data_IF_060267173387
#
_entry.id   IF_060267173387
#
_cell.length_a   1.000
_cell.length_b   1.000
_cell.length_c   1.000
_cell.angle_alpha   90.00
_cell.angle_beta   90.00
_cell.angle_gamma   90.00
#
_symmetry.space_group_name_H-M   'P 1'
#
loop_
_entity.id
_entity.type
_entity.pdbx_description
1 polymer ?
#
# COMPACT_ATOMS: atom_id res chain seq x y z
N UNK A 1 35.54 42.74 -67.65
CA UNK A 1 36.03 41.79 -66.28
C UNK A 1 36.72 40.57 -67.61
N UNK A 2 37.74 40.68 -66.85
CA UNK A 2 39.10 39.30 -67.45
C UNK A 2 37.86 37.83 -67.39
N UNK A 3 38.04 36.81 -68.30
CA UNK A 3 37.77 35.41 -68.36
C UNK A 3 38.14 35.09 -67.08
N UNK A 4 39.54 35.26 -66.81
CA UNK A 4 40.09 34.64 -65.78
C UNK A 4 39.45 35.21 -63.94
N UNK A 5 38.86 36.02 -63.98
CA UNK A 5 37.76 36.33 -62.83
C UNK A 5 36.69 35.61 -62.63
N UNK A 6 36.24 35.28 -63.33
CA UNK A 6 34.94 33.68 -64.04
C UNK A 6 35.09 32.71 -63.38
N UNK A 7 36.63 32.14 -63.92
CA UNK A 7 37.14 30.95 -63.75
C UNK A 7 37.80 30.66 -62.03
N UNK A 8 37.95 31.96 -61.78
CA UNK A 8 38.32 31.88 -60.35
C UNK A 8 37.14 31.51 -59.20
N UNK A 9 36.18 32.11 -59.51
CA UNK A 9 34.49 32.31 -59.09
C UNK A 9 34.13 30.94 -59.19
N UNK A 10 33.68 30.13 -60.37
CA UNK A 10 33.49 28.76 -60.85
C UNK A 10 34.61 27.98 -59.91
N UNK A 11 35.29 27.58 -59.73
CA UNK A 11 36.48 26.54 -58.99
C UNK A 11 36.79 27.43 -57.40
N UNK A 12 36.03 28.30 -56.65
CA UNK A 12 35.76 27.99 -55.69
C UNK A 12 34.48 27.96 -54.91
N UNK A 13 33.12 28.04 -55.64
CA UNK A 13 32.01 28.02 -55.94
C UNK A 13 31.51 25.88 -55.50
N UNK A 14 32.75 25.60 -56.95
CA UNK A 14 32.71 24.23 -57.06
C UNK A 14 33.32 23.54 -55.56
N UNK A 15 34.66 23.74 -55.07
CA UNK A 15 35.33 23.70 -53.59
C UNK A 15 34.25 23.71 -52.78
N UNK A 16 33.45 24.93 -52.53
CA UNK A 16 32.80 24.98 -51.47
C UNK A 16 31.67 24.16 -51.36
N UNK A 17 30.73 23.58 -52.82
CA UNK A 17 30.18 22.55 -53.01
C UNK A 17 30.78 20.76 -52.67
N UNK A 18 31.61 20.84 -52.22
CA UNK A 18 32.10 19.76 -52.17
C UNK A 18 32.48 19.29 -50.62
N UNK A 19 33.01 20.37 -50.10
CA UNK A 19 32.43 20.12 -48.61
C UNK A 19 31.56 20.08 -47.70
N UNK A 20 30.28 20.41 -48.24
CA UNK A 20 29.40 20.43 -47.50
C UNK A 20 28.61 19.09 -47.35
N UNK A 21 29.01 18.09 -48.53
CA UNK A 21 28.14 16.62 -48.45
C UNK A 21 29.53 15.69 -47.81
N UNK A 22 29.94 15.01 -46.84
CA UNK A 22 28.57 14.08 -46.36
C UNK A 22 28.76 13.77 -45.16
N UNK A 23 28.01 14.40 -44.21
CA UNK A 23 27.75 14.18 -42.44
C UNK A 23 26.56 13.99 -42.10
N UNK A 24 25.39 14.08 -42.91
CA UNK A 24 24.18 13.57 -42.49
C UNK A 24 24.24 12.45 -42.81
N UNK A 25 24.37 11.72 -43.75
CA UNK A 25 23.98 10.16 -44.07
C UNK A 25 24.60 9.77 -43.40
N UNK A 26 26.03 9.56 -42.81
CA UNK A 26 26.23 8.74 -41.86
C UNK A 26 25.82 8.61 -40.70
N UNK A 27 25.55 9.73 -39.62
CA UNK A 27 24.96 9.75 -38.53
C UNK A 27 23.15 8.73 -38.78
N UNK A 28 22.36 9.58 -40.14
CA UNK A 28 21.19 8.94 -39.73
C UNK A 28 21.45 6.75 -40.80
N UNK A 29 22.39 7.27 -40.66
CA UNK A 29 22.40 5.55 -41.17
C UNK A 29 22.91 4.87 -39.53
N UNK A 30 23.49 4.86 -38.83
CA UNK A 30 23.94 4.97 -37.86
C UNK A 30 22.79 4.54 -36.61
N UNK A 31 21.89 5.25 -36.89
CA UNK A 31 20.36 5.68 -35.75
C UNK A 31 19.58 4.63 -36.31
N UNK A 32 20.13 4.22 -38.04
CA UNK A 32 18.34 3.56 -38.63
C UNK A 32 19.17 2.13 -38.03
N UNK A 33 20.33 1.93 -38.06
CA UNK A 33 20.89 0.44 -37.81
C UNK A 33 20.72 0.25 -36.26
N UNK A 34 20.08 1.53 -35.29
CA UNK A 34 20.47 1.01 -33.68
C UNK A 34 18.70 0.75 -33.62
N UNK A 35 17.64 1.73 -34.53
CA UNK A 35 16.16 2.28 -34.14
C UNK A 35 15.81 0.67 -34.33
N UNK A 36 15.97 -0.23 -35.51
CA UNK A 36 15.49 -1.60 -34.97
C UNK A 36 15.79 -2.39 -34.46
N UNK A 37 16.72 -2.77 -33.38
CA UNK A 37 17.01 -3.63 -32.08
C UNK A 37 16.82 -2.95 -31.57
N UNK A 38 16.59 -1.80 -30.63
CA UNK A 38 16.02 -0.75 -29.49
C UNK A 38 14.32 -1.50 -29.45
N UNK A 39 13.63 -1.10 -30.82
CA UNK A 39 12.49 -1.33 -31.16
C UNK A 39 12.17 -2.94 -30.64
N UNK A 40 12.91 -3.77 -31.08
CA UNK A 40 12.88 -4.70 -30.83
C UNK A 40 12.58 -5.25 -29.53
N UNK A 41 14.39 -5.03 -28.68
CA UNK A 41 14.28 -5.23 -27.44
C UNK A 41 13.31 -4.35 -26.70
N UNK A 42 12.81 -2.93 -26.90
CA UNK A 42 11.46 -3.18 -26.16
C UNK A 42 9.86 -3.46 -26.08
N UNK A 43 10.06 -4.08 -27.84
CA UNK A 43 8.94 -4.68 -27.31
C UNK A 43 9.02 -6.10 -26.79
N UNK A 44 9.94 -6.63 -27.05
CA UNK A 44 10.07 -7.91 -26.25
C UNK A 44 10.24 -7.55 -24.42
N UNK A 45 10.43 -6.86 -24.04
CA UNK A 45 10.40 -6.34 -22.68
C UNK A 45 8.66 -6.28 -22.37
N UNK A 46 8.17 -5.21 -23.36
CA UNK A 46 6.48 -5.56 -23.28
C UNK A 46 5.86 -6.74 -22.55
N UNK A 47 6.10 -7.22 -24.28
CA UNK A 47 5.75 -8.15 -24.18
C UNK A 47 5.86 -9.35 -23.32
N UNK A 48 6.74 -9.92 -22.87
CA UNK A 48 7.65 -10.71 -21.43
C UNK A 48 7.13 -9.86 -20.22
N UNK A 49 7.12 -8.63 -19.79
CA UNK A 49 6.64 -7.99 -18.75
C UNK A 49 5.23 -8.13 -18.84
N UNK A 50 4.33 -8.12 -19.71
CA UNK A 50 2.97 -8.18 -20.03
C UNK A 50 2.73 -9.53 -19.67
N UNK A 51 2.99 -10.53 -20.02
CA UNK A 51 2.92 -11.91 -20.23
C UNK A 51 3.34 -12.35 -18.31
N UNK A 52 4.26 -11.82 -17.71
CA UNK A 52 4.38 -12.19 -16.46
C UNK A 52 3.35 -11.62 -15.72
N UNK A 53 3.22 -10.05 -15.79
CA UNK A 53 2.09 -9.67 -15.21
C UNK A 53 0.64 -10.18 -15.26
N UNK A 54 0.19 -10.75 -16.32
CA UNK A 54 -0.86 -11.52 -16.89
C UNK A 54 -1.42 -12.81 -15.91
N UNK A 55 -0.15 -13.54 -16.18
CA UNK A 55 0.17 -14.68 -15.32
C UNK A 55 0.09 -14.58 -13.74
N UNK A 56 0.72 -13.64 -13.08
CA UNK A 56 0.66 -13.50 -11.50
C UNK A 56 -0.72 -12.70 -11.40
N UNK A 57 -1.52 -12.04 -12.23
CA UNK A 57 -2.58 -11.96 -12.38
C UNK A 57 -3.70 -12.88 -11.78
N UNK A 58 -3.22 -14.19 -13.11
CA UNK A 58 -4.38 -15.30 -13.12
C UNK A 58 -3.89 -16.82 -12.20
N UNK A 59 -2.97 -16.47 -11.54
CA UNK A 59 -2.64 -17.00 -10.42
C UNK A 59 -3.24 -16.16 -8.90
N UNK A 60 -3.19 -15.29 -9.04
CA UNK A 60 -3.25 -13.94 -7.70
C UNK A 60 -4.74 -14.64 -7.21
N UNK A 61 -5.63 -14.98 -5.47
CA UNK A 61 -6.39 -15.42 -4.91
C UNK A 61 -7.41 -14.34 -5.87
N UNK A 62 -7.39 -13.18 -5.69
CA UNK A 62 -8.35 -12.48 -6.23
C UNK A 62 -9.20 -13.12 -7.29
N UNK A 63 -8.75 -13.62 -8.32
CA UNK A 63 -9.43 -14.34 -9.26
C UNK A 63 -10.03 -15.18 -8.95
N UNK A 64 -10.11 -15.81 -8.47
CA UNK A 64 -10.97 -16.76 -7.87
C UNK A 64 -12.24 -16.49 -6.81
N UNK A 65 -11.78 -15.41 -5.99
CA UNK A 65 -12.96 -14.84 -5.43
C UNK A 65 -13.70 -13.54 -6.49
N UNK A 66 -12.93 -12.96 -7.62
CA UNK A 66 -14.28 -11.92 -7.89
C UNK A 66 -14.39 -12.31 -9.45
N UNK A 67 -15.76 -12.87 -9.83
CA UNK A 67 -16.02 -13.08 -11.37
C UNK A 67 -15.58 -12.32 -12.52
N UNK A 68 -15.52 -10.62 -11.57
CA UNK A 68 -15.72 -9.82 -12.90
C UNK A 68 -14.82 -8.68 -12.33
N UNK A 69 -14.17 -7.70 -13.50
CA UNK A 69 -14.10 -6.23 -12.86
C UNK A 69 -15.14 -5.33 -13.49
N UNK A 70 -15.45 -4.84 -12.41
CA UNK A 70 -16.41 -3.31 -12.44
C UNK A 70 -15.64 -2.46 -11.46
N UNK A 71 -15.97 -1.28 -12.56
CA UNK A 71 -15.93 0.44 -11.89
C UNK A 71 -17.39 0.83 -11.72
N UNK A 72 -18.05 0.22 -11.77
CA UNK A 72 -19.52 1.38 -11.29
C UNK A 72 -19.56 0.90 -10.07
N UNK A 73 -19.86 -0.34 -8.92
CA UNK A 73 -19.94 -0.10 -7.93
C UNK A 73 -19.02 0.06 -7.04
N UNK A 74 -19.10 0.81 -6.03
CA UNK A 74 -17.82 0.64 -4.99
C UNK A 74 -18.30 -0.77 -4.17
N UNK A 75 -19.44 -1.19 -3.70
CA UNK A 75 -19.47 -2.43 -3.41
C UNK A 75 -20.39 -3.30 -4.20
N UNK A 76 -19.64 -4.41 -4.50
CA UNK A 76 -20.07 -5.66 -5.18
C UNK A 76 -19.75 -6.70 -4.39
N UNK A 77 -21.28 -7.12 -4.16
CA UNK A 77 -21.04 -8.43 -3.31
C UNK A 77 -20.65 -10.21 -4.42
N UNK A 78 -19.53 -10.93 -3.82
CA UNK A 78 -19.79 -11.96 -4.46
C UNK A 78 -19.62 -13.33 -3.11
N UNK A 79 -19.25 -14.20 -3.82
CA UNK A 79 -19.64 -15.34 -2.73
C UNK A 79 -18.14 -15.63 -1.43
N UNK A 80 -18.66 -15.29 -0.28
CA UNK A 80 -17.58 -15.14 0.78
C UNK A 80 -17.43 -16.21 0.92
N UNK A 81 -16.00 -17.15 0.98
CA UNK A 81 -15.43 -18.30 1.35
C UNK A 81 -15.71 -18.50 3.01
N UNK A 82 -15.85 -19.25 3.63
CA UNK A 82 -15.77 -19.85 4.99
C UNK A 82 -14.57 -19.49 5.29
N UNK A 83 -13.78 -20.07 4.98
CA UNK A 83 -12.33 -19.59 5.43
C UNK A 83 -11.58 -19.01 4.25
N UNK A 84 -10.52 -18.20 4.34
CA UNK A 84 -9.64 -17.34 3.13
C UNK A 84 -8.35 -17.45 3.91
N UNK A 85 -7.55 -17.34 3.49
CA UNK A 85 -5.81 -16.92 4.25
C UNK A 85 -5.62 -15.72 3.13
N UNK A 86 -5.53 -14.88 4.06
CA UNK A 86 -5.08 -13.29 3.48
C UNK A 86 -3.26 -12.84 3.56
N UNK A 87 -2.64 -12.63 2.75
CA UNK A 87 -1.56 -12.41 3.00
C UNK A 87 -1.40 -11.22 2.93
N UNK A 88 -0.49 -10.83 4.43
CA UNK A 88 -0.32 -9.34 4.59
C UNK A 88 1.37 -8.91 4.23
N UNK A 89 1.99 -9.47 4.22
CA UNK A 89 3.50 -9.59 3.46
C UNK A 89 3.50 -8.33 2.58
N UNK A 90 4.51 -7.11 2.23
CA UNK A 90 4.57 -6.22 1.31
C UNK A 90 3.54 -4.96 0.98
N UNK A 91 3.13 -5.12 2.46
CA UNK A 91 2.09 -3.81 2.74
C UNK A 91 2.71 -3.02 2.88
N UNK A 92 1.98 -1.75 3.22
CA UNK A 92 2.91 -0.34 3.21
C UNK A 92 1.25 0.27 4.12
N UNK A 93 1.74 1.36 5.44
CA UNK A 93 0.57 1.81 5.80
C UNK A 93 0.59 2.74 5.11
N UNK A 94 -1.09 2.95 5.03
CA UNK A 94 -2.04 4.02 4.42
C UNK A 94 -1.60 5.13 4.25
N UNK A 95 -1.06 5.39 6.08
CA UNK A 95 -1.17 7.07 6.32
C UNK A 95 0.13 6.92 7.45
N UNK A 96 1.00 7.71 7.93
CA UNK A 96 2.06 7.67 9.27
C UNK A 96 1.12 8.27 10.26
N UNK A 97 0.44 8.36 10.25
CA UNK A 97 -0.93 8.91 11.27
C UNK A 97 -0.62 7.16 11.96
N UNK A 98 -0.73 7.74 13.49
CA UNK A 98 -0.66 6.57 14.82
C UNK A 98 -2.00 6.58 15.68
N UNK A 99 -3.08 7.29 15.05
CA UNK A 99 -4.07 8.08 16.03
C UNK A 99 -5.58 7.35 15.15
N UNK A 100 -6.07 6.35 15.54
CA UNK A 100 -7.42 5.70 15.48
C UNK A 100 -8.81 6.96 16.19
N UNK A 101 -9.26 7.32 15.22
CA UNK A 101 -10.60 8.06 16.09
C UNK A 101 -11.72 7.97 16.00
N UNK A 102 -12.07 6.99 15.13
CA UNK A 102 -13.32 5.81 15.09
C UNK A 102 -12.43 4.04 15.06
N UNK A 103 -13.46 3.41 15.85
CA UNK A 103 -13.75 2.14 15.74
C UNK A 103 -14.53 1.70 14.30
N UNK A 104 -14.13 0.55 13.88
CA UNK A 104 -14.98 -0.49 12.54
C UNK A 104 -16.59 -0.51 13.81
N UNK A 105 -17.27 -0.96 13.44
CA UNK A 105 -18.44 -1.96 13.92
C UNK A 105 -19.73 -0.82 14.44
N UNK A 106 -20.53 -1.55 14.88
CA UNK A 106 -22.09 -0.59 15.18
C UNK A 106 -22.11 0.87 15.89
N UNK A 107 -22.04 2.28 15.68
CA UNK A 107 -22.15 3.12 16.36
C UNK A 107 -23.36 3.73 16.16
N UNK A 108 -24.36 4.65 17.18
CA UNK A 108 -25.60 5.53 17.01
C UNK A 108 -26.01 5.00 15.78
N UNK A 109 -26.85 3.55 16.19
CA UNK A 109 -27.70 3.30 15.14
C UNK A 109 -27.23 2.74 13.79
N UNK A 110 -26.30 3.03 13.51
CA UNK A 110 -25.46 3.01 12.02
C UNK A 110 -24.08 2.12 12.34
N UNK A 111 -22.97 1.40 10.84
CA UNK A 111 -22.65 0.17 10.98
C UNK A 111 -21.28 1.41 10.09
N UNK A 112 -20.27 1.34 11.04
CA UNK A 112 -19.01 1.84 10.66
C UNK A 112 -18.03 0.58 10.14
N UNK A 113 -17.66 0.83 8.64
CA UNK A 113 -17.26 0.15 7.83
C UNK A 113 -15.77 -0.42 7.83
N UNK A 114 -15.05 0.82 8.24
CA UNK A 114 -13.70 1.04 8.42
C UNK A 114 -13.58 1.70 9.90
N UNK A 115 -12.00 2.14 9.53
CA UNK A 115 -11.35 2.42 10.57
C UNK A 115 -11.23 3.97 9.95
N UNK A 116 -11.87 5.32 11.13
CA UNK A 116 -11.53 6.73 11.07
C UNK A 116 -10.01 6.91 11.22
N UNK A 117 -8.59 7.30 11.36
CA UNK A 117 -7.53 7.90 11.03
C UNK A 117 -7.33 9.02 11.14
N UNK A 118 -6.86 10.02 12.43
CA UNK A 118 -6.95 11.42 12.03
C UNK A 118 -5.74 11.53 11.10
N UNK A 119 -5.75 12.44 10.20
CA UNK A 119 -5.01 12.69 9.17
C UNK A 119 -5.33 14.33 8.35
N UNK A 120 -4.42 15.00 8.50
CA UNK A 120 -4.62 16.54 8.51
C UNK A 120 -4.70 16.29 6.52
N UNK A 121 -5.32 18.09 6.38
CA UNK A 121 -5.76 17.97 4.71
C UNK A 121 -4.55 18.43 4.17
N UNK A 122 -4.06 17.51 3.36
CA UNK A 122 -2.54 17.44 2.15
C UNK A 122 -2.33 16.68 2.92
N UNK A 123 -2.04 15.47 3.65
CA UNK A 123 -1.12 14.14 4.10
C UNK A 123 -1.15 13.43 3.05
N UNK A 124 -0.28 13.19 2.81
CA UNK A 124 -0.08 11.55 2.12
C UNK A 124 -0.66 10.48 2.45
N UNK A 125 -1.95 10.10 1.30
CA UNK A 125 -1.94 8.52 1.63
C UNK A 125 -1.76 7.73 0.46
N UNK A 126 -1.21 6.57 0.81
CA UNK A 126 -1.01 5.73 0.28
C UNK A 126 -1.38 3.69 0.09
N UNK A 127 -1.07 3.47 -1.22
CA UNK A 127 -1.68 2.06 -1.27
C UNK A 127 -0.78 1.17 -0.35
N UNK A 128 -2.33 0.63 0.11
CA UNK A 128 -2.04 -0.42 1.64
C UNK A 128 -1.09 -1.30 1.00
N UNK A 129 -1.15 -2.13 -0.57
CA UNK A 129 -0.89 -3.44 -1.47
C UNK A 129 -0.70 -3.08 -2.69
N UNK A 130 0.19 -3.56 -3.11
CA UNK A 130 0.08 -3.15 -4.95
C UNK A 130 -1.37 -3.95 -5.38
N UNK A 131 -1.90 -3.26 -6.52
CA UNK A 131 -2.66 -3.76 -6.87
C UNK A 131 -3.47 -3.03 -7.70
N UNK A 132 -4.23 -2.78 -8.70
CA UNK A 132 -5.44 -2.25 -9.48
C UNK A 132 -6.34 -1.39 -9.06
N UNK A 133 -6.47 -0.03 -9.50
CA UNK A 133 -7.00 0.90 -8.86
C UNK A 133 -8.70 0.75 -9.54
N UNK A 134 -9.54 0.45 -8.72
CA UNK A 134 -10.79 -0.17 -9.44
C UNK A 134 -12.04 1.25 -9.80
N UNK A 135 -11.90 1.68 -8.67
CA UNK A 135 -12.68 3.32 -8.55
C UNK A 135 -12.31 4.32 -7.79
N UNK A 136 -12.68 5.17 -8.47
CA UNK A 136 -12.38 6.93 -8.29
C UNK A 136 -13.30 7.77 -8.05
N UNK A 137 -13.82 8.04 -7.30
CA UNK A 137 -14.75 8.58 -7.67
C UNK A 137 -15.27 9.80 -6.28
N UNK A 138 -16.48 10.50 -6.30
CA UNK A 138 -17.35 11.48 -5.31
C UNK A 138 -18.24 11.48 -5.23
N UNK A 139 -18.74 10.80 -3.90
CA UNK A 139 -19.79 10.66 -3.05
C UNK A 139 -20.08 11.45 -2.04
N UNK A 140 -21.16 12.94 -2.27
CA UNK A 140 -21.26 13.88 -1.84
C UNK A 140 -21.66 13.42 -0.18
N UNK A 141 -22.71 12.58 -0.25
CA UNK A 141 -23.33 11.42 0.88
C UNK A 141 -22.82 10.77 1.63
N UNK A 142 -21.71 10.45 1.10
CA UNK A 142 -21.11 9.25 1.95
C UNK A 142 -19.26 9.78 1.94
N UNK A 143 -19.08 8.49 1.02
CA UNK A 143 -16.98 8.85 1.27
C UNK A 143 -16.44 10.01 0.84
N UNK A 144 -16.95 11.11 -0.34
CA UNK A 144 -16.43 11.75 -0.18
C UNK A 144 -15.61 11.75 -1.73
N UNK A 145 -14.56 12.31 -1.89
CA UNK A 145 -13.52 11.73 -2.66
C UNK A 145 -13.04 10.42 -2.32
N UNK A 146 -13.13 9.26 -2.87
CA UNK A 146 -12.57 7.98 -2.46
C UNK A 146 -11.98 7.20 -4.11
N UNK A 147 -11.15 6.54 -3.00
CA UNK A 147 -10.60 5.54 -4.29
C UNK A 147 -10.73 4.10 -3.63
N UNK A 148 -11.16 2.87 -4.62
CA UNK A 148 -11.39 1.09 -4.05
C UNK A 148 -9.99 0.87 -5.20
N UNK A 149 -8.72 0.07 -4.25
CA UNK A 149 -7.72 -0.64 -4.55
C UNK A 149 -8.24 -2.22 -4.51
N UNK A 150 -8.50 -3.05 -5.71
CA UNK A 150 -7.95 -4.48 -5.83
C UNK A 150 -7.41 -5.08 -5.64
N UNK A 151 -6.48 -6.10 -4.40
CA UNK A 151 -5.10 -6.46 -4.45
C UNK A 151 -4.94 -8.05 -4.85
N UNK A 152 -3.78 -8.40 -5.08
CA UNK A 152 -3.63 -9.46 -5.57
C UNK A 152 -4.09 -10.71 -4.07
N UNK A 153 -3.98 -10.52 -3.03
CA UNK A 153 -4.17 -11.02 -1.91
C UNK A 153 -6.26 -11.07 -1.30
N UNK A 154 -6.68 -10.70 -2.65
CA UNK A 154 -8.25 -10.65 -2.17
C UNK A 154 -8.77 -9.77 -1.85
N UNK A 155 -8.31 -8.73 -1.03
CA UNK A 155 -8.75 -7.85 -0.25
C UNK A 155 -8.99 -6.91 -1.11
N UNK A 156 -10.17 -6.07 -1.33
CA UNK A 156 -10.20 -4.71 -1.66
C UNK A 156 -10.19 -3.83 -0.13
N UNK A 157 -9.50 -2.50 -0.71
CA UNK A 157 -9.34 -1.33 0.29
C UNK A 157 -9.89 0.01 -0.33
N UNK A 158 -10.39 0.84 0.70
CA UNK A 158 -11.17 2.11 0.25
C UNK A 158 -10.70 3.24 1.64
N UNK A 159 -10.22 4.38 0.93
CA UNK A 159 -9.43 5.61 1.34
C UNK A 159 -10.40 6.32 1.04
N UNK A 160 -10.82 6.97 1.75
CA UNK A 160 -12.23 7.72 2.01
C UNK A 160 -12.04 9.30 2.35
N UNK A 161 -12.92 10.18 2.07
CA UNK A 161 -12.58 11.47 2.82
C UNK A 161 -11.47 12.36 1.66
N UNK A 162 -10.91 11.63 1.09
CA UNK A 162 -9.84 12.57 0.71
C UNK A 162 -9.98 13.81 0.03
N UNK A 163 -9.11 15.16 0.40
CA UNK A 163 -8.95 16.22 -0.72
C UNK A 163 -8.61 16.25 -2.07
N UNK A 164 -7.70 14.64 -2.10
CA UNK A 164 -7.04 14.89 -3.97
C UNK A 164 -7.19 13.50 -4.02
N UNK A 165 -7.53 13.30 -5.70
CA UNK A 165 -7.10 11.99 -5.64
C UNK A 165 -6.33 11.80 -6.85
N UNK A 166 -4.94 11.32 -6.86
CA UNK A 166 -4.02 11.33 -7.68
C UNK A 166 -3.50 10.35 -8.33
N UNK A 167 -4.40 9.09 -8.67
CA UNK A 167 -4.63 7.91 -9.47
C UNK A 167 -5.66 7.74 -10.23
N UNK A 168 -5.78 7.04 -11.26
CA UNK A 168 -7.18 6.82 -12.48
C UNK A 168 -7.54 5.86 -12.37
N UNK A 169 -9.10 5.35 -12.45
CA UNK A 169 -9.16 3.97 -12.17
C UNK A 169 -8.81 2.69 -13.35
N UNK A 170 -8.39 1.74 -12.89
CA UNK A 170 -8.01 0.83 -14.15
C UNK A 170 -5.93 1.14 -13.77
N UNK A 171 -5.50 2.07 -13.42
CA UNK A 171 -4.56 2.17 -13.10
C UNK A 171 -3.50 1.26 -11.91
N UNK A 172 -2.63 0.59 -12.49
CA UNK A 172 -1.95 -0.45 -11.90
C UNK A 172 -1.06 0.66 -10.53
N UNK A 173 -1.11 0.44 -9.31
CA UNK A 173 -0.12 0.75 -8.12
C UNK A 173 0.54 -0.08 -7.27
N UNK A 174 1.62 0.26 -6.75
CA UNK A 174 2.79 -0.52 -5.55
C UNK A 174 2.50 -0.44 -4.38
N UNK A 175 2.33 -1.27 -3.59
CA UNK A 175 2.36 -0.41 -2.16
C UNK A 175 3.28 0.52 -1.58
N UNK A 176 2.50 1.46 -1.34
CA UNK A 176 3.10 2.39 -0.51
C UNK A 176 3.32 3.58 -1.64
N UNK A 177 3.02 3.63 -2.69
CA UNK A 177 2.23 4.34 -3.94
C UNK A 177 1.78 5.55 -3.14
N UNK A 178 1.56 6.66 -3.51
CA UNK A 178 0.94 7.87 -2.97
C UNK A 178 -0.14 8.42 -4.14
N UNK A 179 -1.84 7.27 -3.62
CA UNK A 179 -2.82 7.22 -4.35
C UNK A 179 -3.73 8.84 -4.00
N UNK A 180 -3.32 9.65 -2.94
CA UNK A 180 -3.95 10.97 -2.69
C UNK A 180 -4.01 11.48 -1.73
N UNK A 181 -4.57 12.42 -1.39
CA UNK A 181 -4.02 13.58 0.15
C UNK A 181 -5.52 13.63 1.00
N UNK A 182 -4.96 13.16 2.28
CA UNK A 182 -5.95 13.33 3.21
C UNK A 182 -7.05 14.62 3.48
N UNK A 183 -8.41 14.57 3.54
CA UNK A 183 -8.84 15.45 3.30
C UNK A 183 -10.02 15.51 4.81
N UNK A 184 -11.51 16.37 4.27
CA UNK A 184 -12.43 16.48 5.10
C UNK A 184 -13.23 16.38 4.33
N UNK A 185 -13.95 15.52 2.94
CA UNK A 185 -15.10 15.90 2.10
C UNK A 185 -15.75 14.46 2.26
N UNK A 186 -17.35 14.40 1.39
CA UNK A 186 -18.16 14.30 1.74
C UNK A 186 -19.16 14.33 3.09
N UNK A 187 -19.41 13.09 4.20
CA UNK A 187 -19.90 13.30 4.94
C UNK A 187 -19.25 12.79 6.03
N UNK A 188 -18.45 14.11 6.75
CA UNK A 188 -17.06 13.82 7.53
C UNK A 188 -17.57 15.28 8.30
N UNK A 189 -17.08 15.34 9.44
CA UNK A 189 -17.28 16.36 10.50
C UNK A 189 -15.69 16.87 11.32
N UNK A 190 -14.87 16.10 10.27
CA UNK A 190 -13.07 16.66 10.48
C UNK A 190 -12.31 15.82 9.81
N UNK A 191 -11.34 16.61 9.79
CA UNK A 191 -10.27 15.43 8.62
C UNK A 191 -9.78 14.48 9.16
N UNK A 192 -10.19 13.21 8.23
CA UNK A 192 -9.69 11.64 9.16
C UNK A 192 -9.60 11.34 7.47
N UNK A 193 -9.18 10.19 7.35
CA UNK A 193 -8.80 8.83 6.67
C UNK A 193 -9.85 7.87 6.81
N UNK A 194 -10.77 7.70 5.90
CA UNK A 194 -11.78 6.58 6.24
C UNK A 194 -10.67 5.78 5.55
N UNK A 195 -10.01 4.59 6.30
CA UNK A 195 -10.15 3.53 5.80
C UNK A 195 -10.85 1.84 5.99
N UNK A 196 -11.25 1.48 5.11
CA UNK A 196 -12.01 -0.24 4.79
C UNK A 196 -11.11 -1.06 4.44
N UNK A 197 -10.99 -1.96 4.63
CA UNK A 197 -10.77 -3.64 3.85
C UNK A 197 -12.30 -4.92 3.90
N UNK A 198 -12.05 -4.88 2.76
CA UNK A 198 -13.01 -5.66 1.97
C UNK A 198 -12.57 -6.68 1.27
N UNK A 199 -13.00 -8.23 1.63
CA UNK A 199 -13.34 -9.46 1.16
C UNK A 199 -14.82 -9.90 0.68
N UNK A 200 -14.66 -10.10 -0.57
CA UNK A 200 -15.99 -10.50 -1.22
C UNK A 200 -17.21 -9.18 -1.47
N UNK A 201 -16.55 -7.93 -1.37
CA UNK A 201 -17.67 -6.58 -1.04
C UNK A 201 -17.86 -6.53 0.20
N UNK A 202 -17.55 -7.83 1.41
CA UNK A 202 -17.86 -7.86 2.68
C UNK A 202 -16.76 -6.55 3.38
N UNK A 203 -17.21 -6.00 4.38
CA UNK A 203 -16.57 -5.10 5.09
C UNK A 203 -15.53 -5.78 6.20
N UNK A 204 -14.23 -6.25 6.27
CA UNK A 204 -13.73 -6.66 7.42
C UNK A 204 -13.27 -5.58 8.24
N UNK A 205 -13.03 -5.83 9.72
CA UNK A 205 -12.32 -4.64 10.54
C UNK A 205 -10.79 -4.62 10.26
N UNK A 206 -10.35 -3.45 9.42
CA UNK A 206 -9.08 -3.72 9.54
C UNK A 206 -8.27 -3.45 10.56
N UNK A 207 -8.77 -3.44 11.90
CA UNK A 207 -7.78 -3.21 13.23
C UNK A 207 -7.61 -4.94 12.67
N UNK A 208 -8.34 -6.35 12.95
CA UNK A 208 -7.64 -7.18 12.55
C UNK A 208 -6.24 -7.29 11.64
N UNK A 209 -6.34 -6.66 10.44
CA UNK A 209 -4.65 -6.95 9.82
C UNK A 209 -3.94 -5.79 9.89
N UNK A 210 -4.39 -4.41 10.27
CA UNK A 210 -3.47 -2.81 10.48
C UNK A 210 -3.43 -2.56 11.74
N UNK A 211 -1.99 -2.57 12.34
CA UNK A 211 -2.07 -1.65 13.80
C UNK A 211 -1.29 -0.48 13.55
N UNK A 212 -2.41 0.40 12.94
CA UNK A 212 -2.03 2.08 13.09
C UNK A 212 -1.26 2.57 14.18
N UNK A 213 -0.71 2.31 15.38
CA UNK A 213 -0.19 2.56 16.51
C UNK A 213 1.10 2.00 16.24
N UNK A 214 1.56 0.93 16.01
CA UNK A 214 2.56 0.26 15.81
C UNK A 214 3.54 0.72 14.01
N UNK A 215 2.33 1.31 13.56
CA UNK A 215 2.79 1.46 12.11
C UNK A 215 3.02 -0.20 11.45
N UNK A 216 2.45 -1.38 12.10
CA UNK A 216 2.62 -2.50 11.09
C UNK A 216 1.82 -3.26 10.48
N UNK A 217 1.46 -4.12 10.38
CA UNK A 217 0.46 -5.46 10.25
C UNK A 217 0.44 -6.35 11.16
N UNK A 218 -0.40 -7.21 11.71
CA UNK A 218 -0.77 -8.02 13.07
C UNK A 218 0.12 -9.52 13.18
N UNK A 219 0.41 -9.88 11.61
CA UNK A 219 1.38 -10.65 11.25
C UNK A 219 1.57 -10.75 9.79
N UNK A 220 2.51 -12.18 9.32
CA UNK A 220 2.54 -12.06 7.78
C UNK A 220 1.39 -12.86 6.85
N UNK A 221 0.24 -13.29 7.89
CA UNK A 221 -1.14 -13.55 7.28
C UNK A 221 -1.98 -13.60 8.10
N UNK A 222 -3.24 -13.27 7.72
CA UNK A 222 -4.96 -12.67 8.34
C UNK A 222 -5.45 -14.35 7.74
N UNK A 223 -6.15 -15.06 8.54
CA UNK A 223 -7.04 -16.36 8.33
C UNK A 223 -8.25 -15.80 8.67
N UNK A 224 -8.99 -15.23 7.61
CA UNK A 224 -10.85 -15.27 7.92
C UNK A 224 -11.08 -16.69 8.40
N UNK A 225 -12.37 -16.98 8.94
CA UNK A 225 -13.03 -17.68 9.22
C UNK A 225 -14.47 -16.79 9.72
N UNK A 226 -15.40 -17.58 9.41
CA UNK A 226 -16.69 -16.89 9.75
C UNK A 226 -17.38 -17.63 10.90
N UNK A 227 -16.91 -18.24 12.05
CA UNK A 227 -17.11 -18.77 12.83
C UNK A 227 -16.36 -17.73 14.31
N UNK A 228 -15.22 -17.63 13.78
CA UNK A 228 -14.27 -17.00 15.14
C UNK A 228 -14.47 -15.77 14.32
N UNK A 229 -14.66 -14.64 13.30
CA UNK A 229 -14.19 -13.45 12.63
C UNK A 229 -15.43 -12.73 13.80
N UNK A 230 -16.35 -12.64 14.69
CA UNK A 230 -17.16 -11.23 15.42
C UNK A 230 -15.80 -11.32 16.67
N UNK A 231 -15.63 -12.48 17.21
CA UNK A 231 -14.81 -12.52 18.61
C UNK A 231 -13.32 -12.10 18.06
N UNK A 232 -12.79 -12.23 17.19
CA UNK A 232 -11.20 -11.62 16.88
C UNK A 232 -11.72 -10.24 16.47
N UNK A 233 -13.00 -9.73 15.93
CA UNK A 233 -12.97 -8.65 15.64
C UNK A 233 -13.09 -7.52 16.86
N UNK A 234 -13.61 -8.05 17.77
CA UNK A 234 -14.24 -7.40 19.13
C UNK A 234 -12.78 -6.94 19.63
N UNK A 235 -12.03 -8.49 19.92
CA UNK A 235 -10.41 -7.96 20.59
C UNK A 235 -9.46 -7.46 19.42
N UNK A 236 -9.57 -7.44 18.48
CA UNK A 236 -8.94 -6.65 17.63
C UNK A 236 -8.85 -4.79 18.09
N UNK A 237 -10.51 -4.70 18.07
CA UNK A 237 -11.08 -3.39 18.16
C UNK A 237 -10.31 -2.92 19.62
N UNK A 238 -10.74 -3.46 20.88
CA UNK A 238 -10.09 -3.62 22.35
C UNK A 238 -8.38 -3.07 22.10
N UNK A 239 -7.90 -4.07 21.50
CA UNK A 239 -6.10 -3.80 21.54
C UNK A 239 -5.71 -2.93 20.63
N UNK A 240 -6.39 -2.29 19.26
CA UNK A 240 -6.04 -1.29 18.44
C UNK A 240 -6.66 -0.22 17.98
N UNK A 241 -7.97 -0.49 18.09
CA UNK A 241 -9.02 0.77 18.17
C UNK A 241 -8.57 1.82 18.69
N UNK A 242 -9.90 2.89 18.81
CA UNK A 242 -9.71 4.36 19.08
C UNK A 242 -9.07 4.50 20.67
N UNK A 243 -8.25 5.07 20.85
CA UNK A 243 -7.79 5.87 21.97
C UNK A 243 -7.86 7.30 22.05
N UNK A 244 -8.58 7.79 23.48
CA UNK A 244 -8.97 9.35 23.66
C UNK A 244 -10.11 9.83 23.30
N UNK A 245 -10.53 10.74 23.54
CA UNK A 245 -11.77 11.64 22.66
C UNK A 245 -11.52 12.87 22.36
N UNK A 246 -10.26 13.07 21.72
CA UNK A 246 -9.69 14.29 21.00
C UNK A 246 -8.59 14.78 21.29
N UNK A 247 -8.29 16.19 21.00
CA UNK A 247 -6.50 17.04 20.97
C UNK A 247 -5.39 16.59 20.65
N UNK A 248 -5.61 15.87 19.94
CA UNK A 248 -4.15 15.12 19.08
C UNK A 248 -3.37 16.33 18.36
N UNK A 249 -2.44 16.05 19.07
CA UNK A 249 -1.51 17.30 18.06
C UNK A 249 -0.73 16.58 17.52
N UNK A 250 -0.54 17.03 16.12
CA UNK A 250 0.64 17.02 14.43
C UNK A 250 1.64 16.12 15.15
N UNK A 251 2.58 16.45 16.23
CA UNK A 251 3.55 15.55 16.54
C UNK A 251 2.81 13.93 17.07
N UNK A 252 1.43 14.00 18.06
CA UNK A 252 1.00 12.83 18.44
C UNK A 252 0.41 12.16 17.40
N UNK A 253 0.17 12.75 16.68
CA UNK A 253 -0.31 12.10 14.81
C UNK A 253 0.59 11.13 14.66
N UNK A 254 1.87 11.95 14.56
CA UNK A 254 2.92 11.39 13.18
C UNK A 254 4.50 10.41 13.98
N UNK A 255 4.19 10.71 15.38
CA UNK A 255 5.33 10.62 16.27
C UNK A 255 4.85 9.82 17.07
N UNK A 256 4.48 9.58 17.73
CA UNK A 256 3.00 8.66 18.67
C UNK A 256 3.93 8.49 20.07
N UNK A 257 3.78 9.67 20.53
CA UNK A 257 4.67 9.98 21.74
C UNK A 257 3.09 9.36 22.67
N UNK A 258 3.22 8.28 22.82
CA UNK A 258 2.47 7.02 24.06
C UNK A 258 3.40 7.16 24.49
N UNK A 259 4.27 8.06 25.69
CA UNK A 259 5.02 7.91 26.94
C UNK A 259 4.41 8.61 27.84
N UNK A 260 3.22 9.09 27.88
CA UNK A 260 2.64 9.17 28.84
C UNK A 260 1.09 7.84 29.26
N UNK A 261 0.45 7.49 28.80
CA UNK A 261 -0.27 6.37 28.95
C UNK A 261 0.59 4.66 29.14
N UNK A 262 1.43 4.88 29.18
CA UNK A 262 2.63 3.53 29.67
C UNK A 262 2.40 3.04 30.51
N UNK A 263 1.73 4.54 31.71
CA UNK A 263 1.84 4.38 33.29
C UNK A 263 0.51 4.24 34.16
N UNK A 264 -0.41 4.00 33.30
CA UNK A 264 -2.00 3.72 33.79
C UNK A 264 -2.74 2.56 33.60
N UNK A 265 -2.34 1.68 32.86
CA UNK A 265 -2.94 0.55 32.39
C UNK A 265 -1.92 -0.68 32.60
N UNK A 266 -0.69 -0.97 33.21
CA UNK A 266 0.42 -1.55 33.42
C UNK A 266 0.02 -2.87 34.63
N UNK A 267 -0.86 -2.35 35.32
CA UNK A 267 -1.54 -3.42 36.30
C UNK A 267 -2.83 -4.22 36.45
N UNK A 268 -2.89 -5.42 35.40
CA UNK A 268 -3.58 -6.42 35.56
C UNK A 268 -5.00 -6.45 33.86
N UNK A 269 -3.49 -6.89 33.06
CA UNK A 269 -4.86 -7.84 32.18
C UNK A 269 -3.20 -8.07 31.06
N UNK A 270 -3.05 -9.54 30.82
CA UNK A 270 -1.94 -9.82 29.90
C UNK A 270 -1.89 -9.34 28.73
N UNK A 271 -1.72 -8.43 28.26
CA UNK A 271 -1.62 -7.63 27.08
C UNK A 271 -0.51 -8.34 26.05
N UNK A 272 -1.00 -9.23 24.70
CA UNK A 272 -0.36 -9.54 24.14
C UNK A 272 0.90 -8.92 23.05
N UNK A 273 1.91 -8.89 23.71
CA UNK A 273 2.99 -8.22 23.27
C UNK A 273 4.16 -8.74 22.07
N UNK A 274 4.00 -8.12 20.74
CA UNK A 274 5.32 -8.46 20.21
C UNK A 274 5.94 -7.61 19.73
N UNK A 275 7.55 -8.94 18.93
CA UNK A 275 8.36 -7.98 18.54
C UNK A 275 8.28 -8.40 17.15
N UNK A 276 8.99 -7.58 16.28
CA UNK A 276 9.38 -7.68 14.75
C UNK A 276 10.81 -7.97 14.51
N UNK A 277 11.52 -8.94 14.11
CA UNK A 277 12.66 -9.18 13.90
C UNK A 277 13.49 -8.43 13.42
N UNK A 278 14.74 -7.94 13.14
CA UNK A 278 15.54 -6.83 12.40
C UNK A 278 16.71 -7.69 12.37
N UNK A 279 17.18 -7.19 11.31
CA UNK A 279 19.13 -7.95 10.98
C UNK A 279 19.47 -7.69 11.58
N UNK A 280 20.18 -9.15 12.39
CA UNK A 280 21.17 -9.21 13.04
C UNK A 280 20.33 -9.81 14.17
N UNK A 281 19.28 -9.50 14.42
CA UNK A 281 18.75 -9.87 15.79
C UNK A 281 18.74 -11.34 16.40
N UNK A 282 18.81 -11.62 17.47
CA UNK A 282 18.77 -13.20 18.04
C UNK A 282 17.83 -13.02 18.72
N UNK A 283 16.92 -14.39 19.01
CA UNK A 283 15.85 -14.77 20.47
C UNK A 283 16.94 -13.99 21.64
N UNK A 284 18.05 -14.41 21.41
CA UNK A 284 18.84 -14.06 23.32
C UNK A 284 18.77 -12.17 23.07
N UNK A 285 18.76 -11.63 22.21
CA UNK A 285 19.43 -10.06 22.04
C UNK A 285 17.91 -9.50 22.12
N UNK A 286 16.92 -10.78 21.54
CA UNK A 286 15.34 -9.89 21.60
C UNK A 286 14.81 -9.74 22.79
N UNK A 287 14.84 -11.01 23.54
CA UNK A 287 14.71 -11.56 25.02
C UNK A 287 15.16 -10.52 26.23
N UNK A 288 16.27 -10.11 26.08
CA UNK A 288 16.92 -9.01 26.65
C UNK A 288 16.39 -7.67 26.77
N UNK A 289 16.34 -7.18 25.31
CA UNK A 289 15.79 -5.97 24.94
C UNK A 289 14.05 -5.79 25.34
N UNK A 290 13.68 -6.97 25.71
CA UNK A 290 11.99 -7.35 25.87
C UNK A 290 11.65 -7.45 27.75
N UNK A 291 12.99 -7.86 28.05
CA UNK A 291 12.77 -7.98 29.68
C UNK A 291 12.45 -9.48 29.76
N UNK A 292 12.39 -10.15 28.87
CA UNK A 292 11.48 -11.73 29.00
C UNK A 292 12.60 -12.82 28.62
N UNK A 293 12.13 -13.98 29.34
CA UNK A 293 13.48 -15.06 29.03
C UNK A 293 12.85 -15.28 27.67
N UNK A 294 14.34 -16.26 26.97
CA UNK A 294 14.37 -16.88 25.33
C UNK A 294 13.43 -17.96 25.85
N UNK A 295 13.34 -18.80 26.62
CA UNK A 295 11.94 -19.83 26.92
C UNK A 295 10.72 -19.19 26.84
N UNK A 296 10.45 -18.20 27.25
CA UNK A 296 9.28 -17.57 27.07
C UNK A 296 8.96 -17.19 25.68
N UNK A 297 9.60 -16.42 25.20
CA UNK A 297 9.23 -16.42 24.02
C UNK A 297 9.48 -17.25 23.24
N UNK A 298 9.85 -18.96 23.29
CA UNK A 298 9.82 -19.68 22.08
C UNK A 298 8.66 -20.36 22.85
N UNK A 299 8.22 -20.62 23.84
CA UNK A 299 7.03 -21.28 24.15
C UNK A 299 5.58 -20.35 23.73
N UNK A 300 6.03 -19.37 23.71
CA UNK A 300 4.58 -18.35 23.03
C UNK A 300 4.18 -18.35 21.65
N UNK A 301 5.32 -19.06 21.00
CA UNK A 301 6.09 -18.73 19.16
C UNK A 301 5.82 -20.05 18.88
N UNK A 302 6.25 -21.27 19.64
CA UNK A 302 6.31 -22.85 19.17
C UNK A 302 7.88 -22.87 18.33
N UNK A 303 8.60 -22.23 19.22
CA UNK A 303 10.12 -22.48 18.89
C UNK A 303 11.11 -23.10 19.84
N UNK A 304 12.09 -23.56 18.94
CA UNK A 304 12.75 -24.19 20.35
C UNK A 304 14.08 -23.20 20.53
N UNK A 305 14.77 -23.27 21.74
CA UNK A 305 16.18 -22.34 21.90
C UNK A 305 16.89 -22.19 20.90
N UNK A 306 17.22 -23.30 20.09
CA UNK A 306 18.11 -23.20 18.82
C UNK A 306 17.54 -22.78 17.56
N UNK A 307 16.26 -22.25 17.73
CA UNK A 307 15.50 -21.97 16.57
C UNK A 307 16.17 -20.71 16.04
N UNK A 308 16.61 -20.70 14.44
CA UNK A 308 17.15 -19.29 14.26
C UNK A 308 15.80 -18.53 13.74
N UNK A 309 15.78 -17.29 14.22
CA UNK A 309 14.65 -16.17 13.87
C UNK A 309 15.37 -15.44 12.96
N UNK A 310 14.78 -15.16 11.49
CA UNK A 310 14.79 -14.44 10.66
C UNK A 310 14.30 -12.63 10.61
N UNK A 311 14.74 -11.77 9.98
CA UNK A 311 14.66 -10.85 9.65
C UNK A 311 12.82 -10.50 9.14
N UNK A 312 12.23 -9.74 9.85
CA UNK A 312 10.64 -9.56 9.46
C UNK A 312 9.90 -10.66 10.06
N UNK A 313 10.30 -11.59 10.99
CA UNK A 313 9.76 -12.32 11.66
C UNK A 313 9.04 -11.66 13.07
N UNK A 314 7.90 -12.47 13.48
CA UNK A 314 7.47 -11.35 14.39
C UNK A 314 6.76 -12.35 15.31
N UNK A 315 7.13 -12.00 16.62
CA UNK A 315 7.49 -12.71 18.23
C UNK A 315 7.07 -12.27 19.12
N UNK A 316 5.94 -13.34 19.81
CA UNK A 316 5.30 -12.64 20.49
C UNK A 316 6.02 -12.66 22.08
N UNK A 317 6.08 -11.83 23.10
CA UNK A 317 6.93 -11.79 24.22
C UNK A 317 6.22 -11.73 25.72
N UNK A 318 4.62 -11.74 25.15
CA UNK A 318 4.42 -11.63 26.60
C UNK A 318 2.46 -12.20 26.54
#
# INVERSE_FOLDING_TARGET
>A
MSLRKRIRRFTIALLFALIVLPTSVQAQDLLARQAPVDRKMKAVDTLVLRSIIEREQEQSPAVSLYNDWDNRYAHRRTEMPDTFKIDLRHFCMPTNSRVVTSNFGSRWGRQHKGLDIKVYIGDTIRAAFSGKVRIVRYEAGGYGKYIVIRHPNGLETIYGHLSEQLVTENQVVRAGEIIGLGGNTGRSTGSHLHFETRLCGVALNPALMFDFRNQDVTGDYFIYNVNTYDELSAEATRLRGKIGNGGYTRDLVQNGELGSYKNKQSADNGDLLYHKVKAGETLASIAKMRGVTVEKICSLNHLSATSRVRPGMILRYS
#
